data_IF_590680996926
#
_entry.id   IF_590680996926
#
_cell.length_a   1.000
_cell.length_b   1.000
_cell.length_c   1.000
_cell.angle_alpha   90.00
_cell.angle_beta   90.00
_cell.angle_gamma   90.00
#
_symmetry.space_group_name_H-M   'P 1'
#
loop_
_entity.id
_entity.type
_entity.pdbx_description
1 polymer ?
#
# COMPACT_ATOMS: atom_id res chain seq x y z
N UNK A 1 3.33 16.61 -2.36
CA UNK A 1 3.46 14.85 -2.05
C UNK A 1 3.38 14.42 -3.56
N UNK A 2 4.62 13.54 -3.89
CA UNK A 2 4.61 12.59 -5.38
C UNK A 2 4.07 11.01 -4.83
N UNK A 3 3.41 10.49 -5.22
CA UNK A 3 3.51 8.63 -5.43
C UNK A 3 4.81 7.82 -5.94
N UNK A 4 5.18 7.37 -5.31
CA UNK A 4 6.74 6.46 -5.84
C UNK A 4 5.85 5.23 -5.45
N UNK A 5 6.67 4.15 -6.70
CA UNK A 5 5.69 3.36 -6.79
C UNK A 5 7.79 1.94 -7.75
N UNK A 6 7.83 1.48 -6.28
CA UNK A 6 8.76 0.29 -5.93
C UNK A 6 8.39 -1.05 -6.13
N UNK A 7 9.04 -1.80 -6.97
CA UNK A 7 8.95 -3.34 -6.20
C UNK A 7 10.05 -3.78 -7.20
N UNK A 8 10.71 -4.71 -6.11
CA UNK A 8 11.88 -5.94 -6.50
C UNK A 8 11.54 -6.90 -7.36
N UNK A 9 11.64 -6.77 -8.50
CA UNK A 9 11.21 -8.06 -9.51
C UNK A 9 11.75 -9.43 -8.85
N UNK A 10 13.29 -8.78 -8.73
CA UNK A 10 14.33 -10.33 -8.56
C UNK A 10 14.62 -11.24 -7.24
N UNK A 11 14.57 -12.23 -7.10
CA UNK A 11 14.30 -13.02 -6.33
C UNK A 11 15.64 -12.88 -4.87
N UNK A 12 16.74 -11.74 -5.13
CA UNK A 12 17.67 -11.70 -4.48
C UNK A 12 17.24 -10.56 -3.48
N UNK A 13 17.38 -10.81 -1.94
CA UNK A 13 16.98 -9.12 -1.61
C UNK A 13 17.55 -7.58 -2.21
N UNK A 14 16.67 -6.83 -1.93
CA UNK A 14 17.42 -5.22 -2.78
C UNK A 14 17.02 -4.45 -1.31
N UNK A 15 18.04 -3.71 -1.67
CA UNK A 15 17.49 -2.12 -0.11
C UNK A 15 16.83 -1.53 -1.07
N UNK A 16 16.17 -0.68 -0.71
CA UNK A 16 14.89 0.64 -0.54
C UNK A 16 15.45 1.77 0.15
N UNK A 17 16.12 2.41 -0.31
CA UNK A 17 16.55 4.23 0.21
C UNK A 17 15.65 5.26 -0.41
N UNK A 18 15.08 5.62 0.38
CA UNK A 18 13.91 7.27 0.67
C UNK A 18 14.99 8.02 1.05
N UNK A 19 15.00 8.94 0.31
CA UNK A 19 15.59 10.71 0.89
C UNK A 19 14.35 11.53 1.11
N UNK A 20 14.53 12.63 1.87
CA UNK A 20 13.56 13.84 1.78
C UNK A 20 14.52 15.03 2.63
N UNK A 21 13.66 16.06 1.75
CA UNK A 21 14.51 17.29 1.81
C UNK A 21 14.13 18.00 3.23
N UNK A 22 13.97 17.00 4.19
CA UNK A 22 12.76 17.87 5.49
C UNK A 22 13.43 16.94 6.57
N UNK A 23 13.28 17.25 7.86
CA UNK A 23 14.03 16.27 8.91
C UNK A 23 13.07 15.73 9.65
N UNK A 24 11.65 16.06 9.43
CA UNK A 24 10.21 15.48 9.55
C UNK A 24 9.59 15.66 8.82
N UNK A 25 9.78 14.34 7.35
CA UNK A 25 8.93 14.15 6.12
C UNK A 25 7.77 13.64 6.85
N UNK A 26 7.28 13.75 6.23
CA UNK A 26 5.97 13.28 6.01
C UNK A 26 5.87 11.98 4.93
N UNK A 27 5.72 10.65 5.48
CA UNK A 27 5.39 9.43 4.95
C UNK A 27 3.96 8.90 5.04
N UNK A 28 3.51 8.51 3.75
CA UNK A 28 2.21 7.61 3.77
C UNK A 28 2.12 6.31 2.55
N UNK A 29 1.82 5.15 3.63
CA UNK A 29 1.48 4.20 2.56
C UNK A 29 0.29 4.15 2.33
N UNK A 30 0.06 4.21 0.80
CA UNK A 30 -1.58 4.98 0.36
C UNK A 30 -2.73 3.49 0.63
N UNK A 31 -2.46 2.47 0.31
CA UNK A 31 -3.20 1.08 0.88
C UNK A 31 -3.63 1.47 2.01
N UNK A 32 -2.71 1.31 3.36
CA UNK A 32 -3.16 1.40 4.33
C UNK A 32 -3.89 2.64 4.93
N UNK A 33 -3.24 4.01 4.46
CA UNK A 33 -4.00 5.16 4.85
C UNK A 33 -5.10 5.48 3.93
N UNK A 34 -5.50 5.18 2.67
CA UNK A 34 -6.64 5.17 1.71
C UNK A 34 -7.87 4.08 2.69
N UNK A 35 -7.15 3.01 2.31
CA UNK A 35 -8.44 1.75 2.75
C UNK A 35 -8.59 1.51 4.45
N UNK A 36 -7.69 1.90 5.10
CA UNK A 36 -7.45 1.64 6.72
C UNK A 36 -7.85 2.69 7.60
N UNK A 37 -7.71 4.02 6.88
CA UNK A 37 -7.85 5.07 7.75
C UNK A 37 -8.69 5.94 7.96
N UNK A 38 -8.93 6.38 6.49
CA UNK A 38 -10.51 6.90 6.22
C UNK A 38 -11.47 5.95 6.64
N UNK A 39 -12.72 6.72 7.00
CA UNK A 39 -14.22 6.00 6.97
C UNK A 39 -14.34 5.57 5.42
N UNK A 40 -14.94 4.41 5.63
CA UNK A 40 -15.63 3.95 4.51
C UNK A 40 -16.69 4.67 3.57
N UNK A 41 -17.25 5.03 4.23
CA UNK A 41 -18.07 6.03 3.07
C UNK A 41 -17.25 7.67 2.38
N UNK A 42 -16.58 7.81 2.97
CA UNK A 42 -15.10 8.53 2.19
C UNK A 42 -14.97 7.71 1.26
N UNK A 43 -14.30 6.60 1.05
CA UNK A 43 -13.30 5.76 0.79
C UNK A 43 -14.51 5.59 -0.89
N UNK A 44 -15.73 4.77 -0.15
CA UNK A 44 -16.86 4.23 -1.53
C UNK A 44 -17.34 5.66 -2.26
N UNK A 45 -17.47 6.83 -2.10
CA UNK A 45 -17.93 8.00 -2.46
C UNK A 45 -16.43 8.40 -3.75
N UNK A 46 -15.27 8.30 -2.70
CA UNK A 46 -14.06 8.79 -3.46
C UNK A 46 -13.87 7.83 -4.59
N UNK A 47 -14.41 6.59 -4.77
CA UNK A 47 -14.60 5.58 -5.73
C UNK A 47 -15.43 5.28 -6.44
N UNK A 48 -16.45 6.82 -6.65
CA UNK A 48 -17.97 6.55 -7.44
C UNK A 48 -18.95 5.41 -7.08
N UNK A 49 -18.97 5.49 -5.90
CA UNK A 49 -20.17 4.71 -4.99
C UNK A 49 -19.77 3.53 -4.68
N UNK A 50 -18.71 3.00 -4.75
CA UNK A 50 -18.11 1.67 -4.20
C UNK A 50 -18.92 1.22 -2.96
N UNK A 51 -19.94 0.23 -2.31
CA UNK A 51 -20.33 -0.16 -1.44
C UNK A 51 -19.33 -0.14 0.04
N UNK A 52 -20.17 -0.07 1.06
CA UNK A 52 -19.34 0.36 2.27
C UNK A 52 -18.59 -1.00 2.63
N UNK A 53 -19.38 -2.39 2.45
CA UNK A 53 -19.35 -3.92 3.01
C UNK A 53 -17.81 -4.25 1.91
N UNK A 54 -17.36 -4.13 0.85
CA UNK A 54 -16.39 -4.03 -0.31
C UNK A 54 -15.03 -3.80 0.42
N UNK A 55 -15.50 -2.36 1.15
CA UNK A 55 -14.14 -1.67 1.42
C UNK A 55 -13.47 -2.49 2.93
N UNK A 56 -14.67 -2.54 3.93
CA UNK A 56 -14.41 -3.15 5.27
C UNK A 56 -13.66 -4.48 5.31
N UNK A 57 -14.46 -5.49 3.99
CA UNK A 57 -13.47 -6.27 3.55
C UNK A 57 -11.79 -6.12 3.11
N UNK A 58 -11.73 -5.15 2.77
CA UNK A 58 -10.31 -4.73 2.06
C UNK A 58 -9.75 -4.61 3.24
N UNK A 59 -9.83 -4.40 4.49
CA UNK A 59 -9.38 -3.67 5.53
C UNK A 59 -8.76 -5.02 6.23
N UNK A 60 -9.51 -6.10 5.97
CA UNK A 60 -8.43 -7.24 6.52
C UNK A 60 -7.45 -7.95 6.20
N UNK A 61 -7.39 -7.43 4.79
CA UNK A 61 -6.44 -7.87 3.93
C UNK A 61 -5.20 -6.86 3.77
N UNK A 62 -5.31 -5.65 4.74
CA UNK A 62 -4.27 -4.49 4.65
C UNK A 62 -2.84 -4.96 5.14
N UNK A 63 -1.64 -5.36 4.63
CA UNK A 63 -0.33 -5.60 5.40
C UNK A 63 0.04 -4.23 5.92
N UNK A 64 0.74 -4.65 6.92
CA UNK A 64 1.20 -3.23 7.72
C UNK A 64 3.05 -3.24 7.11
N UNK A 65 2.81 -3.83 5.94
CA UNK A 65 4.58 -3.74 5.84
C UNK A 65 3.91 -3.18 4.13
N UNK A 66 4.68 -2.04 3.50
CA UNK A 66 4.37 -1.72 2.19
C UNK A 66 5.06 -2.44 1.26
N UNK A 67 5.85 -3.34 1.44
CA UNK A 67 7.07 -4.68 0.78
C UNK A 67 6.66 -5.70 0.35
N UNK A 68 5.42 -6.08 1.07
CA UNK A 68 5.43 -7.47 0.55
C UNK A 68 5.43 -8.27 -0.75
N UNK A 69 5.45 -7.47 -2.01
CA UNK A 69 5.82 -7.97 -3.52
C UNK A 69 3.77 -8.57 -3.80
N UNK A 70 3.81 -8.94 -4.85
CA UNK A 70 2.70 -8.95 -5.77
C UNK A 70 3.05 -10.96 -5.33
N UNK A 71 1.53 -11.31 -5.85
CA UNK A 71 1.20 -12.94 -5.32
C UNK A 71 2.55 -13.54 -6.62
N UNK A 72 2.58 -13.52 -7.22
CA UNK A 72 3.14 -14.29 -8.90
C UNK A 72 4.62 -13.46 -8.07
N UNK A 73 5.09 -12.73 -8.01
CA UNK A 73 6.97 -12.71 -7.38
C UNK A 73 7.02 -13.42 -6.28
N UNK A 74 5.87 -13.44 -5.02
CA UNK A 74 6.32 -14.51 -4.05
C UNK A 74 6.14 -15.83 -4.63
N UNK A 75 5.16 -16.58 -5.44
CA UNK A 75 4.92 -17.68 -5.79
C UNK A 75 6.72 -18.21 -6.90
N UNK A 76 6.74 -17.17 -7.39
CA UNK A 76 8.39 -17.79 -8.82
C UNK A 76 9.69 -17.25 -7.42
N UNK A 77 9.64 -16.63 -6.28
CA UNK A 77 10.75 -16.65 -5.52
C UNK A 77 10.46 -17.75 -4.58
N UNK A 78 9.53 -18.05 -4.03
CA UNK A 78 9.76 -19.11 -3.39
C UNK A 78 9.07 -18.58 -1.51
N UNK A 79 8.51 -17.11 -1.76
CA UNK A 79 8.45 -16.38 -0.26
C UNK A 79 6.82 -16.44 -0.07
#
# INVERSE_FOLDING_TARGET
GAIHFEQNLNCTPATFVAAFNSEDPGVLTIGNSFFGSLPATVVGASLGGLNITTIEDIRVHLVQNPSVGIAECRQRCGL
#
